data_IF_071003535490
#
_entry.id   IF_071003535490
#
_cell.length_a   1.000
_cell.length_b   1.000
_cell.length_c   1.000
_cell.angle_alpha   90.00
_cell.angle_beta   90.00
_cell.angle_gamma   90.00
#
_symmetry.space_group_name_H-M   'P 1'
#
loop_
_entity.id
_entity.type
_entity.pdbx_description
1 polymer ?
#
# COMPACT_ATOMS: atom_id res chain seq x y z
N UNK A 1 -29.80 0.20 35.09
CA UNK A 1 -29.84 1.79 34.84
C UNK A 1 -28.41 1.81 34.63
N UNK A 2 -27.74 2.44 33.93
CA UNK A 2 -26.58 3.06 33.44
C UNK A 2 -25.89 4.17 34.63
N UNK A 3 -24.90 4.48 35.14
CA UNK A 3 -24.17 4.78 35.92
C UNK A 3 -23.84 6.20 34.54
N UNK A 4 -24.13 7.20 34.67
CA UNK A 4 -23.85 8.49 34.15
C UNK A 4 -22.56 9.29 34.84
N UNK A 5 -21.30 9.18 33.89
CA UNK A 5 -20.10 9.85 34.13
C UNK A 5 -20.51 10.93 34.59
N UNK A 6 -19.38 11.80 36.21
CA UNK A 6 -19.77 13.36 36.39
C UNK A 6 -19.24 14.03 35.21
N UNK A 7 -18.20 13.82 34.61
CA UNK A 7 -18.09 14.69 33.45
C UNK A 7 -18.43 14.44 32.15
N UNK A 8 -19.38 13.73 32.34
CA UNK A 8 -20.21 13.68 30.84
C UNK A 8 -20.37 15.02 30.27
N UNK A 9 -20.32 15.39 28.98
CA UNK A 9 -20.96 16.92 28.78
C UNK A 9 -19.85 18.21 29.18
N UNK A 10 -19.07 18.22 29.85
CA UNK A 10 -18.21 19.05 30.36
C UNK A 10 -16.97 19.41 29.19
N UNK A 11 -16.85 20.45 28.67
CA UNK A 11 -15.81 21.15 28.03
C UNK A 11 -14.39 20.45 28.85
N UNK A 12 -13.64 20.08 28.70
CA UNK A 12 -12.29 19.81 28.79
C UNK A 12 -10.71 20.71 28.42
N UNK A 13 -10.82 22.24 28.51
CA UNK A 13 -10.03 23.17 28.12
C UNK A 13 -8.45 22.69 28.27
N UNK A 14 -7.45 23.09 27.20
CA UNK A 14 -6.23 22.95 27.17
C UNK A 14 -5.60 24.17 28.22
N UNK A 15 -4.79 23.20 29.00
CA UNK A 15 -3.90 23.77 29.71
C UNK A 15 -2.78 23.67 30.04
N UNK A 16 -1.78 24.65 29.98
CA UNK A 16 -0.46 24.19 29.53
C UNK A 16 0.26 23.88 28.73
N UNK A 17 1.29 23.04 28.16
CA UNK A 17 1.56 22.35 27.07
C UNK A 17 0.75 21.61 26.07
N UNK A 18 -0.49 20.82 26.86
CA UNK A 18 -1.51 20.54 25.95
C UNK A 18 -2.39 21.12 24.76
N UNK A 19 -1.90 22.42 24.54
CA UNK A 19 -1.91 22.85 23.01
C UNK A 19 -1.79 22.55 22.46
N UNK A 20 -0.24 21.99 22.62
CA UNK A 20 0.77 21.23 21.38
C UNK A 20 0.56 20.36 21.21
N UNK A 21 -0.59 19.96 21.96
CA UNK A 21 -0.59 18.00 21.74
C UNK A 21 -1.88 17.67 21.68
N UNK A 22 -2.61 18.51 21.55
CA UNK A 22 -4.28 18.09 21.42
C UNK A 22 -4.81 17.79 19.99
N UNK A 23 -5.22 17.17 19.84
CA UNK A 23 -5.56 15.96 18.46
C UNK A 23 -6.16 17.43 17.50
N UNK A 24 -5.77 18.65 16.77
CA UNK A 24 -5.31 19.52 16.76
C UNK A 24 -4.53 20.31 16.54
N UNK A 25 -3.56 20.51 17.41
CA UNK A 25 -2.03 20.98 17.56
C UNK A 25 -1.09 21.42 16.70
N UNK A 26 -0.60 21.87 16.57
CA UNK A 26 0.82 22.73 15.45
C UNK A 26 1.43 21.97 14.91
N UNK A 27 1.09 20.46 15.81
CA UNK A 27 2.00 19.68 15.55
C UNK A 27 0.97 18.70 14.43
N UNK A 28 1.14 18.67 12.78
CA UNK A 28 0.12 18.01 12.02
C UNK A 28 0.47 16.37 12.13
N UNK A 29 -0.70 16.07 12.22
CA UNK A 29 -0.54 14.22 12.81
C UNK A 29 -0.47 13.65 10.94
N UNK A 30 0.92 13.78 10.93
CA UNK A 30 1.45 12.46 10.28
C UNK A 30 1.41 11.43 10.72
N UNK A 31 0.55 10.29 10.09
CA UNK A 31 1.00 8.78 10.57
C UNK A 31 2.32 8.45 10.49
N UNK A 32 2.77 8.33 11.54
CA UNK A 32 3.56 7.26 11.77
C UNK A 32 4.67 6.07 10.45
N UNK A 33 3.61 5.79 10.28
CA UNK A 33 3.28 4.45 9.08
C UNK A 33 3.13 5.13 7.78
N UNK A 34 3.60 6.55 7.61
CA UNK A 34 3.73 6.87 6.17
C UNK A 34 4.56 6.47 5.81
N UNK A 35 4.75 5.31 4.54
CA UNK A 35 5.87 5.21 3.48
C UNK A 35 6.48 6.19 2.25
N UNK A 36 7.43 6.67 1.95
CA UNK A 36 7.67 7.41 0.83
C UNK A 36 7.28 6.97 -0.06
N UNK A 37 7.03 7.59 -1.21
CA UNK A 37 6.68 7.10 -2.78
C UNK A 37 8.12 5.88 -3.01
N UNK A 38 8.07 5.43 -3.75
CA UNK A 38 8.88 4.12 -3.88
C UNK A 38 9.03 2.80 -3.10
N UNK A 39 8.84 3.12 -1.94
CA UNK A 39 9.34 1.68 -1.06
C UNK A 39 8.03 0.78 -1.26
N UNK A 40 9.14 -0.64 -1.27
CA UNK A 40 8.71 -1.43 -1.51
C UNK A 40 8.19 -2.40 -0.26
N UNK A 41 6.80 -3.82 -0.48
CA UNK A 41 6.52 -4.25 0.80
C UNK A 41 6.18 -5.93 -0.22
N UNK A 42 6.04 -6.91 0.67
CA UNK A 42 5.64 -7.80 0.42
C UNK A 42 4.38 -8.18 0.82
N UNK A 43 3.34 -8.48 0.10
CA UNK A 43 1.92 -8.64 -0.05
C UNK A 43 1.73 -9.38 1.07
N UNK A 44 1.08 -10.09 2.29
CA UNK A 44 1.14 -10.81 3.18
C UNK A 44 -0.11 -11.93 2.99
N UNK A 45 -0.47 -11.50 1.78
CA UNK A 45 -2.13 -12.29 1.33
C UNK A 45 -1.27 -12.92 0.36
N UNK A 46 -0.62 -12.51 -0.89
CA UNK A 46 -0.38 -13.02 -2.11
C UNK A 46 1.17 -13.19 -1.96
N UNK A 47 2.18 -13.25 -1.38
CA UNK A 47 3.73 -13.15 -1.37
C UNK A 47 4.34 -12.29 -2.50
N UNK A 48 3.50 -11.43 -3.14
CA UNK A 48 4.10 -10.43 -4.12
C UNK A 48 4.83 -8.91 -3.76
N UNK A 49 6.14 -8.88 -4.41
CA UNK A 49 6.51 -7.67 -4.01
C UNK A 49 5.41 -6.57 -5.02
N UNK A 50 5.21 -5.25 -4.04
CA UNK A 50 4.48 -3.99 -4.26
C UNK A 50 5.11 -3.04 -4.33
N UNK A 51 5.33 -2.22 -4.81
CA UNK A 51 5.94 -0.98 -5.01
C UNK A 51 4.30 0.15 -4.67
N UNK A 52 5.05 1.78 -3.97
CA UNK A 52 4.31 2.40 -3.28
C UNK A 52 4.62 3.55 -4.69
N UNK A 53 3.14 3.68 -5.54
CA UNK A 53 2.95 4.78 -7.10
C UNK A 53 2.87 5.93 -6.37
N UNK A 54 1.47 5.92 -5.38
CA UNK A 54 1.09 6.97 -4.97
C UNK A 54 0.40 7.02 -3.91
N UNK A 55 -0.01 8.64 -3.38
CA UNK A 55 -0.65 8.54 -1.99
C UNK A 55 -1.89 9.07 -2.21
N UNK A 56 -2.60 8.45 -1.04
CA UNK A 56 -2.40 8.31 0.00
C UNK A 56 -1.78 6.78 0.34
N UNK A 57 -2.69 5.29 -0.34
CA UNK A 57 -2.16 4.43 -0.62
C UNK A 57 -2.04 3.45 -1.62
N UNK A 58 -1.59 4.35 -2.81
CA UNK A 58 -1.95 3.53 -3.93
C UNK A 58 -0.42 2.42 -4.55
N UNK A 59 -0.54 1.13 -4.23
CA UNK A 59 0.16 0.18 -4.37
C UNK A 59 0.40 -0.71 -5.70
N UNK A 60 1.02 -0.97 -6.47
CA UNK A 60 1.33 -1.99 -7.99
C UNK A 60 2.18 -2.88 -7.55
N UNK A 61 1.99 -4.05 -8.36
CA UNK A 61 2.57 -5.15 -8.12
C UNK A 61 4.11 -4.50 -8.79
N UNK A 62 5.10 -4.99 -8.21
CA UNK A 62 6.22 -4.65 -8.76
C UNK A 62 6.80 -5.45 -10.19
N UNK A 63 5.92 -6.63 -10.65
CA UNK A 63 6.55 -7.01 -11.88
C UNK A 63 5.54 -6.23 -13.14
N UNK A 64 4.28 -5.78 -12.77
CA UNK A 64 3.61 -5.18 -13.81
C UNK A 64 4.14 -3.60 -13.91
N UNK A 65 4.60 -2.98 -12.49
CA UNK A 65 5.19 -1.68 -13.14
C UNK A 65 6.64 -1.66 -13.91
N UNK A 66 7.39 -2.99 -13.52
CA UNK A 66 8.65 -3.34 -14.45
C UNK A 66 8.07 -3.44 -15.98
N UNK A 67 7.32 -4.45 -15.93
CA UNK A 67 6.75 -4.55 -17.74
C UNK A 67 6.01 -3.45 -18.33
N UNK A 68 5.42 -2.42 -17.57
CA UNK A 68 5.01 -0.89 -18.23
C UNK A 68 6.19 -0.33 -18.60
N UNK A 69 7.19 -0.05 -17.54
CA UNK A 69 8.48 0.86 -17.79
C UNK A 69 8.81 0.17 -18.87
N UNK A 70 9.01 -1.20 -19.21
CA UNK A 70 10.08 -1.35 -20.31
C UNK A 70 8.79 -2.25 -21.67
N UNK A 71 8.08 -2.44 -21.47
CA UNK A 71 7.64 -3.14 -23.03
C UNK A 71 5.81 -1.78 -23.04
N UNK A 72 6.03 -0.96 -22.30
CA UNK A 72 4.23 -0.21 -22.40
C UNK A 72 3.38 -1.13 -21.65
N UNK A 73 2.15 -0.06 -21.61
CA UNK A 73 0.77 -0.45 -21.02
C UNK A 73 0.47 -2.23 -21.25
N UNK A 74 0.04 -2.66 -20.27
CA UNK A 74 -0.17 -4.13 -20.53
C UNK A 74 -1.40 -3.88 -21.22
N UNK A 75 -2.06 -4.67 -22.10
CA UNK A 75 -3.00 -4.95 -23.01
C UNK A 75 -4.47 -5.31 -22.43
N UNK A 76 -5.68 -4.60 -22.40
CA UNK A 76 -7.00 -4.79 -21.71
C UNK A 76 -7.13 -6.48 -22.22
N UNK A 77 -7.41 -6.97 -20.85
CA UNK A 77 -7.52 -8.53 -21.21
C UNK A 77 -6.28 -9.55 -20.94
N UNK A 78 -5.30 -8.91 -20.87
CA UNK A 78 -3.53 -9.91 -20.74
C UNK A 78 -3.72 -9.42 -18.73
N UNK A 79 -2.69 -10.28 -18.74
CA UNK A 79 -1.79 -10.47 -17.16
C UNK A 79 -0.51 -10.91 -17.45
N UNK A 80 0.50 -9.94 -16.58
CA UNK A 80 1.82 -10.30 -16.56
C UNK A 80 1.76 -11.19 -15.56
N UNK A 81 2.51 -12.75 -16.09
CA UNK A 81 3.11 -13.76 -14.78
C UNK A 81 4.65 -13.67 -14.86
N UNK A 82 4.74 -14.30 -13.59
CA UNK A 82 6.24 -15.07 -14.06
C UNK A 82 6.20 -16.31 -14.44
N UNK A 83 7.16 -16.88 -14.96
CA UNK A 83 7.45 -18.45 -15.66
C UNK A 83 7.85 -19.28 -14.75
N UNK A 84 8.70 -18.51 -13.54
CA UNK A 84 9.12 -19.25 -12.47
C UNK A 84 7.89 -19.24 -11.62
N UNK A 85 7.15 -19.60 -11.06
CA UNK A 85 6.42 -19.12 -9.69
C UNK A 85 7.09 -19.19 -8.61
N UNK A 86 8.20 -19.14 -8.39
CA UNK A 86 9.23 -19.18 -6.96
C UNK A 86 9.36 -18.30 -6.09
N UNK A 87 9.21 -18.37 -4.55
CA UNK A 87 8.70 -17.23 -4.00
C UNK A 87 10.10 -16.46 -4.40
N UNK A 88 11.41 -16.80 -4.77
CA UNK A 88 12.36 -15.80 -4.50
C UNK A 88 12.33 -14.63 -5.67
N UNK A 89 11.81 -15.30 -6.93
CA UNK A 89 11.50 -14.08 -7.94
C UNK A 89 10.41 -13.23 -7.89
N UNK A 90 9.05 -14.02 -7.25
CA UNK A 90 8.15 -12.94 -6.69
C UNK A 90 8.69 -11.79 -5.69
N UNK A 91 9.47 -11.85 -5.19
CA UNK A 91 10.57 -10.46 -4.28
C UNK A 91 11.36 -9.87 -4.87
N UNK A 92 11.70 -10.40 -6.67
CA UNK A 92 12.99 -10.09 -7.60
C UNK A 92 12.23 -10.04 -8.74
N UNK A 93 11.08 -9.51 -9.38
CA UNK A 93 11.02 -9.49 -10.98
C UNK A 93 12.42 -8.94 -11.90
N UNK A 94 12.47 -9.87 -12.79
CA UNK A 94 13.61 -9.58 -13.48
C UNK A 94 12.47 -10.05 -15.26
N UNK A 95 12.88 -9.11 -16.15
CA UNK A 95 12.22 -9.21 -17.32
C UNK A 95 12.02 -10.56 -18.35
N UNK A 96 13.05 -10.99 -18.37
CA UNK A 96 13.33 -12.34 -18.73
C UNK A 96 12.19 -13.42 -18.09
N UNK A 97 11.94 -13.32 -16.41
CA UNK A 97 10.97 -14.23 -15.93
C UNK A 97 9.91 -13.44 -16.42
N UNK A 98 9.21 -12.87 -16.85
CA UNK A 98 8.07 -12.09 -17.35
C UNK A 98 7.39 -12.58 -18.58
N UNK A 99 6.34 -13.03 -18.30
CA UNK A 99 5.11 -13.17 -19.91
C UNK A 99 4.26 -12.81 -19.80
N UNK A 100 3.12 -12.09 -20.92
CA UNK A 100 2.38 -11.72 -21.09
C UNK A 100 1.40 -13.21 -21.11
N UNK A 101 0.19 -13.03 -20.89
CA UNK A 101 -0.68 -13.99 -20.81
C UNK A 101 -1.64 -13.45 -21.13
N UNK A 102 -2.99 -14.38 -21.35
CA UNK A 102 -4.27 -13.08 -21.98
C UNK A 102 -5.25 -14.66 -20.91
N UNK A 103 -6.12 -13.41 -20.04
CA UNK A 103 -7.17 -14.18 -19.01
C UNK A 103 -7.68 -15.26 -19.17
N UNK A 104 -8.60 -15.35 -20.72
CA UNK A 104 -9.06 -16.80 -20.52
C UNK A 104 -8.54 -17.99 -20.47
N UNK A 105 -6.67 -17.97 -21.02
CA UNK A 105 -6.05 -18.80 -20.62
C UNK A 105 -5.42 -18.83 -19.58
N UNK A 106 -5.22 -17.90 -18.81
CA UNK A 106 -4.74 -17.93 -17.35
C UNK A 106 -6.04 -18.23 -16.19
N UNK A 107 -7.39 -18.11 -16.36
CA UNK A 107 -8.54 -18.57 -15.62
C UNK A 107 -8.73 -20.39 -15.85
N UNK A 108 -7.94 -21.40 -16.49
CA UNK A 108 -8.26 -23.00 -16.53
C UNK A 108 -7.59 -22.86 -15.33
#
# INVERSE_FOLDING_TARGET
KGMVPPNKGKPHPSRGRSRETLFGGVRGHKPDNKKPIGSTRICSKDGYLVVKVGEPSVWKHAHVHLWEANNGKVPTGFVVRFYDNSPDKLKSPTLDNLFLVSRPVHCR
#
